data_IF_651335484699
#
_entry.id   IF_651335484699
#
_cell.length_a   1.000
_cell.length_b   1.000
_cell.length_c   1.000
_cell.angle_alpha   90.00
_cell.angle_beta   90.00
_cell.angle_gamma   90.00
#
_symmetry.space_group_name_H-M   'P 1'
#
loop_
_entity.id
_entity.type
_entity.pdbx_description
1 polymer ?
#
# COMPACT_ATOMS: atom_id res chain seq x y z
N UNK A 1 25.70 -31.46 30.95
CA UNK A 1 26.58 -31.10 32.46
C UNK A 1 26.89 -29.47 32.77
N UNK A 2 26.21 -28.51 32.72
CA UNK A 2 26.39 -27.59 34.07
C UNK A 2 25.04 -26.77 34.19
N UNK A 3 24.38 -26.92 34.70
CA UNK A 3 23.43 -25.98 35.35
C UNK A 3 23.89 -24.91 35.65
N UNK A 4 23.54 -23.36 35.01
CA UNK A 4 23.57 -22.17 36.76
C UNK A 4 22.72 -21.48 36.75
N UNK A 5 22.47 -21.68 37.83
CA UNK A 5 21.47 -20.89 38.57
C UNK A 5 21.78 -19.55 38.46
N UNK A 6 20.21 -19.05 38.40
CA UNK A 6 20.30 -17.24 38.73
C UNK A 6 19.21 -17.46 39.84
N UNK A 7 20.54 -16.44 40.80
CA UNK A 7 20.11 -15.58 42.15
C UNK A 7 18.94 -14.75 41.33
N UNK A 8 17.49 -14.53 42.38
CA UNK A 8 16.96 -13.58 42.25
C UNK A 8 16.97 -12.86 43.04
N UNK A 9 17.00 -11.44 43.60
CA UNK A 9 17.00 -10.64 44.86
C UNK A 9 16.47 -10.14 44.92
N UNK A 10 15.38 -10.25 45.84
CA UNK A 10 13.57 -8.97 45.86
C UNK A 10 14.48 -7.94 46.97
N UNK A 11 13.99 -6.91 46.59
CA UNK A 11 14.33 -5.23 47.38
C UNK A 11 12.97 -5.00 47.49
N UNK A 12 12.36 -5.00 49.01
CA UNK A 12 11.53 -4.51 49.51
C UNK A 12 11.43 -3.31 49.82
N UNK A 13 11.04 -2.43 49.62
CA UNK A 13 10.85 -0.80 49.81
C UNK A 13 9.44 -0.31 50.34
N UNK A 14 8.69 -0.42 51.43
CA UNK A 14 8.04 0.32 51.63
C UNK A 14 7.65 1.70 50.96
N UNK A 15 6.46 2.12 50.60
CA UNK A 15 5.93 3.41 50.31
C UNK A 15 4.37 3.74 50.96
N UNK A 16 4.42 4.36 52.23
CA UNK A 16 3.33 4.77 52.74
C UNK A 16 2.67 6.25 52.26
N UNK A 17 1.58 6.11 51.30
CA UNK A 17 1.07 7.27 50.63
C UNK A 17 -0.16 7.48 51.62
N UNK A 18 -0.19 8.49 52.19
CA UNK A 18 -1.20 9.87 52.52
C UNK A 18 -2.57 9.87 51.42
N UNK A 19 -3.55 9.60 51.78
CA UNK A 19 -4.82 9.64 51.33
C UNK A 19 -5.44 11.46 51.74
N UNK A 20 -5.17 12.53 50.51
CA UNK A 20 -6.39 13.69 51.00
C UNK A 20 -7.01 13.23 50.17
N UNK A 21 -7.86 13.86 50.55
CA UNK A 21 -9.52 13.54 50.31
C UNK A 21 -9.62 15.22 49.71
N UNK A 22 -10.07 14.74 47.82
CA UNK A 22 -11.06 16.10 47.48
C UNK A 22 -12.29 16.04 47.13
N UNK A 23 -12.77 16.36 47.74
CA UNK A 23 -14.30 16.68 47.93
C UNK A 23 -14.54 16.92 46.59
N UNK A 24 -15.56 16.09 45.55
CA UNK A 24 -16.10 16.20 44.27
C UNK A 24 -17.75 16.88 44.08
N UNK A 25 -16.99 17.80 43.55
CA UNK A 25 -18.56 18.38 42.93
C UNK A 25 -19.06 17.77 41.94
N UNK A 26 -20.35 17.64 41.62
CA UNK A 26 -20.80 16.90 40.65
C UNK A 26 -20.56 17.38 39.00
N UNK A 27 -19.47 16.21 38.24
CA UNK A 27 -19.22 16.36 36.96
C UNK A 27 -20.20 16.40 36.27
N UNK A 28 -20.97 17.64 35.43
CA UNK A 28 -21.55 17.53 34.22
C UNK A 28 -21.19 16.54 33.32
N UNK A 29 -22.04 15.66 33.25
CA UNK A 29 -21.53 14.54 31.89
C UNK A 29 -21.80 15.17 30.86
N UNK A 30 -20.81 15.95 29.93
CA UNK A 30 -21.07 16.88 28.76
C UNK A 30 -20.97 15.51 27.98
N UNK A 31 -21.98 15.17 26.88
CA UNK A 31 -22.39 13.88 26.00
C UNK A 31 -22.05 14.61 25.30
N UNK A 32 -20.91 14.04 24.71
CA UNK A 32 -19.98 14.35 23.50
C UNK A 32 -20.55 13.16 22.58
N UNK A 33 -21.54 13.91 21.49
CA UNK A 33 -22.23 12.98 20.35
C UNK A 33 -21.03 13.41 19.54
N UNK A 34 -20.01 11.77 19.40
CA UNK A 34 -19.44 12.08 18.12
C UNK A 34 -20.41 11.67 17.39
N UNK A 35 -19.98 12.88 16.08
CA UNK A 35 -20.78 12.41 14.57
C UNK A 35 -20.85 11.29 14.39
N UNK A 36 -21.95 10.77 13.66
CA UNK A 36 -21.70 9.60 13.01
C UNK A 36 -20.88 9.37 12.06
N UNK A 37 -20.63 8.62 11.58
CA UNK A 37 -19.67 8.08 10.66
C UNK A 37 -20.30 8.48 9.38
N UNK A 38 -19.41 9.24 8.16
CA UNK A 38 -20.47 9.56 7.63
C UNK A 38 -20.49 8.40 6.44
N UNK A 39 -21.92 8.01 6.14
CA UNK A 39 -21.99 7.12 5.20
C UNK A 39 -20.71 7.55 3.89
N UNK A 40 -20.64 5.98 3.29
CA UNK A 40 -19.60 5.76 1.86
C UNK A 40 -20.64 7.02 1.14
N UNK A 41 -19.62 8.11 0.83
CA UNK A 41 -20.07 8.57 0.13
C UNK A 41 -20.98 8.45 -1.41
N UNK A 42 -21.97 8.41 -1.63
CA UNK A 42 -22.00 7.69 -3.30
C UNK A 42 -21.90 9.21 -4.25
N UNK A 43 -20.80 9.16 -5.03
CA UNK A 43 -20.49 9.77 -5.96
C UNK A 43 -21.24 9.72 -7.02
N UNK A 44 -21.89 10.17 -7.06
CA UNK A 44 -23.04 10.21 -9.19
C UNK A 44 -22.09 9.98 -9.95
N UNK A 45 -22.55 8.83 -9.95
CA UNK A 45 -22.20 7.61 -11.24
C UNK A 45 -21.80 8.38 -12.36
N UNK A 46 -21.15 9.90 -12.82
CA UNK A 46 -20.68 10.10 -13.97
C UNK A 46 -20.69 8.42 -15.12
N UNK A 47 -21.34 8.57 -15.94
CA UNK A 47 -20.81 7.55 -16.85
C UNK A 47 -19.30 7.68 -16.89
N UNK A 48 -18.46 6.48 -16.47
CA UNK A 48 -17.13 6.62 -16.64
C UNK A 48 -17.28 6.16 -18.12
N UNK A 49 -16.40 7.63 -18.91
CA UNK A 49 -16.25 7.54 -20.41
C UNK A 49 -14.93 6.72 -20.22
N UNK A 50 -14.73 5.53 -21.30
CA UNK A 50 -14.35 3.95 -21.66
C UNK A 50 -13.14 4.62 -21.21
N UNK A 51 -12.27 4.37 -20.40
CA UNK A 51 -10.75 4.78 -20.00
C UNK A 51 -9.88 4.15 -20.97
N UNK A 52 -9.03 5.16 -22.24
CA UNK A 52 -8.74 4.60 -23.29
C UNK A 52 -7.05 4.44 -22.57
N UNK A 53 -6.57 2.62 -22.74
CA UNK A 53 -5.17 2.91 -21.86
C UNK A 53 -4.45 4.22 -22.98
N UNK A 54 -4.47 3.96 -24.10
CA UNK A 54 -3.71 4.89 -25.15
C UNK A 54 -3.63 6.39 -24.68
N UNK A 55 -4.76 7.04 -23.60
CA UNK A 55 -4.27 8.48 -23.20
C UNK A 55 -3.31 8.59 -21.65
N UNK A 56 -3.49 7.19 -21.25
CA UNK A 56 -2.62 7.23 -20.11
C UNK A 56 -1.37 6.88 -20.16
N UNK A 57 -0.44 8.14 -19.41
CA UNK A 57 1.08 8.41 -19.77
C UNK A 57 1.61 7.22 -19.01
N UNK A 58 1.65 5.78 -19.42
CA UNK A 58 2.19 4.61 -18.46
C UNK A 58 3.53 4.80 -18.26
N UNK A 59 4.11 4.48 -16.91
CA UNK A 59 5.64 4.13 -16.76
C UNK A 59 5.79 2.67 -17.64
N UNK A 60 6.71 2.70 -18.12
CA UNK A 60 7.17 1.69 -18.83
C UNK A 60 8.42 1.09 -17.91
N UNK A 61 8.75 0.07 -17.69
CA UNK A 61 9.56 -0.69 -16.62
C UNK A 61 10.76 -1.06 -17.83
N UNK A 62 12.01 -1.61 -17.41
CA UNK A 62 13.02 -1.58 -17.85
C UNK A 62 13.46 -3.10 -16.86
N UNK A 63 14.57 -3.95 -17.70
CA UNK A 63 15.22 -4.85 -16.84
C UNK A 63 16.22 -3.86 -15.84
N UNK A 64 16.23 -4.65 -14.53
CA UNK A 64 17.66 -4.69 -13.95
C UNK A 64 18.68 -5.30 -14.11
N UNK A 65 19.91 -4.36 -14.62
CA UNK A 65 20.74 -5.03 -14.79
C UNK A 65 21.46 -6.39 -13.78
N UNK A 66 21.63 -7.44 -14.96
CA UNK A 66 22.20 -8.87 -13.86
C UNK A 66 23.48 -8.85 -13.29
N UNK A 67 23.62 -7.80 -12.88
CA UNK A 67 24.85 -7.27 -12.07
C UNK A 67 24.56 -7.23 -10.67
N UNK A 68 23.45 -6.49 -10.77
CA UNK A 68 23.14 -6.30 -9.33
C UNK A 68 22.25 -7.17 -8.52
N UNK A 69 22.82 -7.55 -7.40
CA UNK A 69 22.81 -8.71 -6.68
C UNK A 69 21.33 -9.07 -6.56
N UNK A 70 20.43 -7.57 -5.99
CA UNK A 70 19.08 -8.12 -5.13
C UNK A 70 18.13 -8.17 -6.13
N UNK A 71 18.19 -7.90 -7.44
CA UNK A 71 17.15 -7.79 -8.48
C UNK A 71 16.29 -8.52 -8.79
N UNK A 72 16.69 -9.94 -8.25
CA UNK A 72 16.01 -11.23 -8.32
C UNK A 72 14.82 -11.34 -6.81
N UNK A 73 15.06 -10.57 -6.12
CA UNK A 73 14.12 -10.32 -5.05
C UNK A 73 12.97 -9.39 -5.63
N UNK A 74 13.07 -8.67 -6.76
CA UNK A 74 11.84 -8.21 -7.07
C UNK A 74 11.07 -8.72 -8.26
N UNK A 75 9.64 -9.03 -7.59
CA UNK A 75 8.87 -9.68 -8.75
C UNK A 75 8.35 -8.73 -9.64
N UNK A 76 9.21 -9.56 -10.97
CA UNK A 76 8.89 -9.04 -12.37
C UNK A 76 10.20 -7.78 -12.44
N UNK A 77 11.54 -8.31 -11.84
CA UNK A 77 12.81 -7.41 -12.22
C UNK A 77 13.02 -7.00 -14.14
N UNK A 78 12.27 -7.73 -14.53
CA UNK A 78 11.94 -7.49 -16.08
C UNK A 78 11.74 -6.53 -16.27
N UNK A 79 10.38 -5.75 -15.65
CA UNK A 79 9.60 -4.44 -15.96
C UNK A 79 9.94 -4.01 -14.73
N UNK A 80 11.17 -3.88 -14.40
CA UNK A 80 11.38 -2.93 -12.94
C UNK A 80 11.44 -1.32 -13.21
N UNK A 81 11.02 -0.41 -12.36
CA UNK A 81 11.42 0.71 -12.35
C UNK A 81 12.02 1.46 -11.13
N UNK A 82 12.85 2.25 -11.20
CA UNK A 82 13.45 2.99 -10.21
C UNK A 82 14.65 4.47 -10.22
N UNK A 83 14.82 4.65 -9.17
CA UNK A 83 15.45 6.18 -9.00
C UNK A 83 17.34 5.59 -8.52
N UNK A 84 17.78 4.39 -8.59
CA UNK A 84 18.75 3.96 -7.71
C UNK A 84 18.99 4.11 -6.29
N UNK A 85 17.81 4.26 -6.07
CA UNK A 85 17.47 4.17 -4.13
C UNK A 85 16.15 3.50 -3.37
N UNK A 86 15.14 3.50 -4.63
CA UNK A 86 13.97 3.03 -4.61
C UNK A 86 13.75 2.34 -5.63
N UNK A 87 13.06 0.95 -5.65
CA UNK A 87 12.60 0.43 -6.60
C UNK A 87 11.35 -0.13 -7.02
N UNK A 88 10.85 -0.54 -8.01
CA UNK A 88 9.50 -1.45 -8.19
C UNK A 88 9.65 -2.41 -9.04
N UNK A 89 8.59 -3.47 -8.80
CA UNK A 89 9.62 -4.52 -9.48
C UNK A 89 7.72 -4.68 -10.34
N UNK A 90 7.29 -5.37 -11.42
CA UNK A 90 6.07 -5.94 -11.60
C UNK A 90 5.22 -4.44 -12.19
N UNK A 91 6.15 -4.06 -12.99
CA UNK A 91 5.22 -2.94 -13.98
C UNK A 91 4.95 -2.96 -14.79
N UNK A 92 4.62 -4.28 -15.41
CA UNK A 92 4.20 -5.11 -16.66
C UNK A 92 4.87 -4.50 -17.86
N UNK A 93 5.49 -5.23 -18.95
CA UNK A 93 6.35 -4.25 -19.91
C UNK A 93 5.64 -3.21 -20.96
N UNK A 94 3.82 -3.34 -20.63
CA UNK A 94 3.03 -1.81 -21.43
C UNK A 94 2.37 -1.27 -20.42
N UNK A 95 2.78 -1.41 -18.94
CA UNK A 95 2.22 -0.63 -17.63
C UNK A 95 0.92 -0.68 -17.51
N UNK A 96 0.02 -1.76 -18.14
CA UNK A 96 -1.34 -2.11 -18.02
C UNK A 96 -1.62 -3.18 -16.96
N UNK A 97 -1.91 -3.04 -15.92
CA UNK A 97 -2.39 -3.55 -14.31
C UNK A 97 -4.01 -4.43 -15.16
N UNK A 98 -4.14 -5.59 -15.09
CA UNK A 98 -5.25 -6.41 -15.56
C UNK A 98 -5.42 -7.47 -14.06
N UNK A 99 -6.57 -6.64 -13.63
CA UNK A 99 -7.25 -7.35 -12.17
C UNK A 99 -8.46 -8.41 -12.73
N UNK A 100 -8.07 -9.40 -12.16
CA UNK A 100 -8.66 -10.72 -12.48
C UNK A 100 -9.93 -10.27 -11.01
N UNK A 101 -11.15 -11.52 -11.48
CA UNK A 101 -11.76 -11.53 -10.50
C UNK A 101 -11.28 -11.85 -8.62
N UNK A 102 -10.18 -12.38 -8.39
CA UNK A 102 -9.22 -13.02 -7.42
C UNK A 102 -8.44 -11.51 -6.50
N UNK A 103 -8.71 -10.03 -7.96
CA UNK A 103 -7.82 -9.32 -7.35
C UNK A 103 -9.15 -8.07 -6.66
N UNK A 104 -10.14 -8.82 -6.97
CA UNK A 104 -11.36 -7.55 -6.35
C UNK A 104 -12.31 -7.76 -4.92
N UNK A 105 -11.58 -7.08 -4.29
CA UNK A 105 -11.93 -7.24 -2.57
C UNK A 105 -14.00 -6.72 -2.44
N UNK A 106 -13.58 -6.20 -1.45
CA UNK A 106 -15.00 -6.02 -1.13
C UNK A 106 -15.29 -4.45 -1.42
N UNK A 107 -16.66 -4.37 -1.89
CA UNK A 107 -16.95 -2.68 -2.97
C UNK A 107 -16.29 -2.66 -3.70
N UNK A 108 -15.84 -3.59 -4.76
CA UNK A 108 -15.17 -3.49 -6.24
C UNK A 108 -13.99 -2.90 -5.96
N UNK A 109 -13.56 -2.99 -5.06
CA UNK A 109 -12.01 -2.10 -4.73
C UNK A 109 -10.91 -3.26 -5.54
N UNK A 110 -9.94 -2.70 -6.15
CA UNK A 110 -8.89 -3.53 -7.02
C UNK A 110 -7.68 -3.69 -6.34
N UNK A 111 -7.11 -4.88 -5.59
CA UNK A 111 -5.98 -4.89 -4.97
C UNK A 111 -4.81 -5.42 -5.90
N UNK A 112 -3.51 -4.61 -5.64
CA UNK A 112 -1.98 -5.64 -6.68
C UNK A 112 -1.07 -5.67 -5.31
N UNK A 113 -0.44 -6.66 -5.83
CA UNK A 113 1.24 -6.76 -5.06
C UNK A 113 2.03 -6.31 -5.71
N UNK A 114 2.96 -5.44 -4.95
CA UNK A 114 3.81 -5.09 -5.95
C UNK A 114 5.12 -4.88 -4.42
N UNK A 115 6.26 -5.53 -5.65
CA UNK A 115 7.83 -5.89 -5.09
C UNK A 115 8.58 -4.35 -4.92
N UNK A 116 8.31 -3.46 -3.73
CA UNK A 116 9.73 -2.53 -3.55
C UNK A 116 11.39 -3.09 -3.43
N UNK A 117 12.38 -2.52 -3.67
CA UNK A 117 13.82 -2.48 -3.12
C UNK A 117 13.99 -1.08 -2.64
N UNK A 118 14.19 -1.27 -1.42
CA UNK A 118 14.88 -0.05 -1.12
C UNK A 118 15.97 -0.29 -0.30
N UNK A 119 17.09 0.75 -1.24
CA UNK A 119 18.32 0.95 -0.49
C UNK A 119 18.92 2.55 0.56
N UNK A 120 17.23 2.59 0.71
CA UNK A 120 17.43 3.95 1.35
C UNK A 120 16.97 3.19 3.25
N UNK A 121 17.19 3.31 4.11
CA UNK A 121 16.30 2.99 5.48
C UNK A 121 15.02 4.01 5.67
N UNK A 122 13.82 3.38 5.98
CA UNK A 122 13.13 4.09 6.01
C UNK A 122 11.89 3.04 6.06
N UNK A 123 10.30 3.30 6.56
CA UNK A 123 9.15 2.88 6.30
C UNK A 123 8.69 3.50 4.95
N UNK A 124 8.21 2.39 3.92
CA UNK A 124 7.09 2.32 3.21
C UNK A 124 6.11 2.69 2.89
N UNK A 125 5.54 4.31 2.56
CA UNK A 125 4.38 4.45 2.38
C UNK A 125 3.85 4.91 1.37
N UNK A 126 2.90 4.23 0.27
CA UNK A 126 2.20 4.30 -0.55
C UNK A 126 0.87 5.37 -0.88
N UNK A 127 1.02 5.69 -1.76
CA UNK A 127 -0.11 6.64 -2.12
C UNK A 127 -0.42 6.81 -3.48
N UNK A 128 -1.91 6.75 -4.08
CA UNK A 128 -2.39 6.98 -5.33
C UNK A 128 -3.60 7.78 -5.51
N UNK A 129 -2.94 8.75 -6.67
CA UNK A 129 -4.23 9.57 -7.44
C UNK A 129 -4.31 9.41 -8.77
N UNK A 130 -5.75 9.47 -8.93
CA UNK A 130 -6.48 8.69 -10.24
C UNK A 130 -6.18 10.15 -11.19
N UNK A 131 -5.95 9.97 -12.27
CA UNK A 131 -5.04 11.13 -13.61
C UNK A 131 -6.41 11.24 -14.80
N UNK A 132 -7.35 10.25 -14.54
CA UNK A 132 -8.17 10.33 -15.91
C UNK A 132 -9.65 10.68 -15.84
N UNK A 133 -9.86 10.51 -14.03
CA UNK A 133 -11.38 10.96 -13.43
C UNK A 133 -11.10 11.44 -11.83
N UNK A 134 -11.87 11.85 -11.56
CA UNK A 134 -12.06 11.99 -9.46
C UNK A 134 -11.97 10.72 -9.01
N UNK A 135 -11.25 9.79 -8.23
CA UNK A 135 -11.44 8.99 -7.27
C UNK A 135 -10.99 9.15 -6.23
N UNK A 136 -11.74 8.25 -4.85
CA UNK A 136 -10.62 8.35 -3.73
C UNK A 136 -9.00 7.81 -4.02
N UNK A 137 -8.15 8.05 -3.16
CA UNK A 137 -7.06 8.19 -3.61
C UNK A 137 -6.22 6.27 -2.98
N UNK A 138 -5.97 5.97 -4.11
CA UNK A 138 -5.56 4.74 -3.73
C UNK A 138 -4.31 4.70 -2.37
N UNK A 139 -4.12 4.01 -1.81
CA UNK A 139 -3.58 3.27 -0.78
C UNK A 139 -2.82 1.94 -0.83
N UNK A 140 -1.48 2.20 -0.14
CA UNK A 140 -0.77 1.17 -0.38
C UNK A 140 -0.22 0.35 1.37
N UNK A 141 -0.48 -1.24 1.49
CA UNK A 141 -0.05 -1.24 2.89
C UNK A 141 1.25 -2.53 2.62
N UNK A 142 1.85 -1.60 3.30
CA UNK A 142 3.47 -2.11 3.25
C UNK A 142 3.99 -2.55 4.93
N UNK A 143 3.96 -3.68 5.33
CA UNK A 143 4.03 -3.85 6.98
C UNK A 143 5.01 -5.39 7.27
N UNK A 144 5.75 -5.53 8.17
CA UNK A 144 6.34 -7.09 8.17
C UNK A 144 7.67 -6.90 7.66
N UNK A 145 7.77 -5.90 6.97
CA UNK A 145 9.16 -6.17 6.77
C UNK A 145 10.07 -4.65 8.03
N UNK A 146 11.98 -5.64 7.37
CA UNK A 146 12.59 -4.33 8.04
C UNK A 146 12.48 -2.87 7.50
N UNK A 147 13.77 -2.12 7.93
CA UNK A 147 13.59 -0.47 7.51
C UNK A 147 14.41 -0.84 5.61
N UNK A 148 14.98 -1.79 5.80
CA UNK A 148 15.51 -1.64 4.47
C UNK A 148 15.41 -3.06 3.47
N UNK A 149 15.95 -2.92 2.24
CA UNK A 149 15.81 -4.13 1.41
C UNK A 149 14.35 -4.14 1.03
N UNK A 150 14.31 -6.12 0.58
CA UNK A 150 12.72 -5.69 -0.18
C UNK A 150 11.22 -5.88 0.59
N UNK A 151 10.61 -5.25 0.01
CA UNK A 151 9.17 -5.07 0.59
C UNK A 151 8.22 -5.17 -0.39
N UNK A 152 7.46 -6.47 -0.05
CA UNK A 152 6.17 -6.39 -0.53
C UNK A 152 4.75 -5.79 -0.16
N UNK A 153 4.24 -5.20 -1.22
CA UNK A 153 3.39 -4.12 -0.52
C UNK A 153 1.54 -4.35 -1.57
N UNK A 154 0.81 -4.21 -0.72
CA UNK A 154 -0.76 -4.37 -1.46
C UNK A 154 -1.15 -2.66 -1.78
N UNK A 155 -1.83 -2.87 -3.20
CA UNK A 155 -1.82 -1.42 -3.51
C UNK A 155 -3.15 -1.80 -3.69
N UNK A 156 -4.40 -0.69 -3.18
CA UNK A 156 -5.58 -0.99 -3.21
C UNK A 156 -6.24 0.06 -3.99
N UNK A 157 -6.76 0.22 -5.09
CA UNK A 157 -7.07 1.32 -6.68
C UNK A 157 -8.86 1.14 -6.14
N UNK A 158 -9.40 1.84 -5.89
CA UNK A 158 -10.94 2.12 -5.32
C UNK A 158 -11.51 1.75 -7.06
N UNK A 159 -11.00 1.98 -7.99
CA UNK A 159 -11.64 1.64 -9.64
C UNK A 159 -10.56 1.98 -10.39
N UNK A 160 -11.27 1.66 -11.56
CA UNK A 160 -10.24 0.94 -12.53
C UNK A 160 -9.81 2.53 -13.07
N UNK A 161 -9.09 2.82 -14.10
CA UNK A 161 -8.48 3.71 -14.80
C UNK A 161 -7.23 4.14 -14.24
N UNK A 162 -6.41 5.35 -15.34
CA UNK A 162 -4.86 5.72 -15.04
C UNK A 162 -4.24 6.08 -13.75
N UNK A 163 -3.42 5.90 -13.18
CA UNK A 163 -3.43 5.69 -11.58
C UNK A 163 -1.66 6.30 -11.59
N UNK A 164 -1.34 7.37 -10.86
CA UNK A 164 -0.12 7.55 -10.70
C UNK A 164 -0.10 7.70 -8.80
N UNK A 165 1.09 6.34 -9.00
CA UNK A 165 1.21 5.69 -7.43
C UNK A 165 2.62 6.41 -7.03
N UNK A 166 2.87 6.62 -6.08
CA UNK A 166 3.84 7.39 -4.99
C UNK A 166 4.17 6.53 -4.12
N UNK A 167 5.08 5.91 -4.56
CA UNK A 167 6.43 5.37 -2.90
C UNK A 167 7.18 6.08 -2.43
N UNK A 168 7.14 6.13 -0.57
CA UNK A 168 7.89 7.25 -0.54
C UNK A 168 9.30 6.43 1.08
N UNK A 169 10.03 6.60 0.86
CA UNK A 169 10.68 6.11 2.19
C UNK A 169 11.29 7.37 2.79
N UNK A 170 11.74 7.86 3.64
CA UNK A 170 12.65 8.52 4.17
C UNK A 170 12.03 10.29 3.12
N UNK A 171 13.10 10.72 2.74
CA UNK A 171 13.08 11.98 1.90
C UNK A 171 13.66 10.95 0.17
N UNK A 172 13.07 10.17 0.25
CA UNK A 172 13.18 9.24 -1.29
C UNK A 172 11.71 8.83 -1.72
N UNK A 173 11.55 9.64 -2.99
CA UNK A 173 10.33 9.35 -3.80
C UNK A 173 10.07 8.85 -4.98
N UNK A 174 9.39 7.63 -5.17
CA UNK A 174 9.37 6.97 -6.44
C UNK A 174 8.17 7.31 -7.21
N UNK A 175 7.79 7.64 -8.57
CA UNK A 175 6.52 7.69 -8.79
C UNK A 175 6.14 7.08 -9.86
N UNK A 176 5.26 6.41 -10.32
CA UNK A 176 5.41 6.04 -11.28
C UNK A 176 3.86 6.05 -11.68
N UNK A 177 3.51 5.45 -13.33
CA UNK A 177 1.72 5.67 -14.13
C UNK A 177 1.82 4.46 -14.23
N UNK A 178 0.50 3.54 -13.97
CA UNK A 178 0.08 2.55 -14.17
C UNK A 178 -1.49 2.80 -14.72
N UNK A 179 -1.81 1.99 -15.50
CA UNK A 179 -3.57 1.58 -15.78
C UNK A 179 -4.08 0.41 -15.72
N UNK A 180 -4.85 1.24 -14.78
CA UNK A 180 -5.54 -0.73 -13.75
C UNK A 180 -6.93 -0.67 -14.91
N UNK A 181 -7.15 -1.98 -14.83
CA UNK A 181 -8.46 -2.18 -15.68
C UNK A 181 -9.01 -4.00 -15.16
N UNK A 182 -9.57 -3.95 -15.42
CA UNK A 182 -10.39 -5.50 -15.02
C UNK A 182 -10.18 -6.15 -16.34
N UNK A 183 -10.43 -7.49 -15.68
CA UNK A 183 -10.14 -8.75 -17.15
C UNK A 183 -9.99 -9.79 -16.34
N UNK A 184 -9.62 -11.33 -17.23
CA UNK A 184 -9.30 -12.46 -17.05
C UNK A 184 -8.04 -13.01 -17.20
N UNK A 185 -7.82 -13.94 -17.01
CA UNK A 185 -6.19 -14.67 -17.27
C UNK A 185 -7.26 -16.35 -17.84
N UNK A 186 -6.27 -16.77 -19.23
CA UNK A 186 -6.93 -18.07 -19.35
C UNK A 186 -5.88 -18.86 -18.69
N UNK A 187 -5.92 -20.26 -19.14
CA UNK A 187 -5.35 -21.33 -18.51
C UNK A 187 -3.64 -21.34 -18.74
N UNK A 188 -3.27 -20.57 -20.05
CA UNK A 188 -1.95 -20.55 -20.27
C UNK A 188 -1.57 -19.10 -19.92
N UNK A 189 -2.50 -18.45 -18.69
CA UNK A 189 -1.89 -16.42 -18.13
C UNK A 189 -1.59 -15.80 -18.60
N UNK A 190 -2.01 -15.85 -20.41
CA UNK A 190 -2.54 -14.78 -20.90
C UNK A 190 -3.72 -14.12 -20.22
N UNK A 191 -3.25 -12.85 -20.17
CA UNK A 191 -4.57 -12.36 -19.80
C UNK A 191 -5.26 -10.88 -20.37
N UNK A 192 -6.19 -10.87 -20.55
CA UNK A 192 -7.15 -9.96 -21.27
C UNK A 192 -8.21 -8.58 -20.89
N UNK A 193 -8.33 -7.89 -21.15
CA UNK A 193 -9.05 -7.09 -20.50
C UNK A 193 -10.09 -7.37 -20.75
N UNK A 194 -11.22 -7.62 -19.75
CA UNK A 194 -12.47 -7.45 -20.42
C UNK A 194 -13.33 -6.11 -20.94
N UNK A 195 -14.11 -6.71 -22.34
CA UNK A 195 -14.69 -6.15 -22.90
C UNK A 195 -15.91 -4.85 -22.53
N UNK A 196 -15.69 -3.88 -22.64
CA UNK A 196 -16.77 -3.08 -22.02
C UNK A 196 -18.12 -3.79 -22.90
N UNK A 197 -18.93 -4.20 -22.44
CA UNK A 197 -20.57 -4.50 -22.46
C UNK A 197 -21.05 -3.15 -22.98
#
# INVERSE_FOLDING_TARGET
MLCRLIVATAFAAGMSVALLGCTGGPAETATSSAPAPAGPARYPGRPVAMVDARHCPVTIGHPVPSTVWWRDLLFGWDSAYGNGKLWIGALWPNGVVIMTKEDVGPGGRLGMKFGWYRLTSGFLTITGRRLDAQAPPASGVASGYGLIGFNASGVIFPTEGCWQVTGRVARVTLTFVTFVIKGHCDTNAVCVPDRAR
#
